data_IF_700979507649
#
_entry.id   IF_700979507649
#
_cell.length_a   1.000
_cell.length_b   1.000
_cell.length_c   1.000
_cell.angle_alpha   90.00
_cell.angle_beta   90.00
_cell.angle_gamma   90.00
#
_symmetry.space_group_name_H-M   'P 1'
#
loop_
_entity.id
_entity.type
_entity.pdbx_description
1 polymer ?
#
# COMPACT_ATOMS: atom_id res chain seq x y z
N UNK A 1 7.63 -0.30 -23.28
CA UNK A 1 8.07 -0.80 -21.57
C UNK A 1 6.62 -0.44 -20.85
N UNK A 2 5.78 -1.37 -20.75
CA UNK A 2 5.09 -1.16 -19.65
C UNK A 2 5.43 -0.84 -17.96
N UNK A 3 5.88 0.50 -18.11
CA UNK A 3 5.97 0.57 -16.83
C UNK A 3 5.04 0.47 -15.74
N UNK A 4 5.41 -0.19 -14.37
CA UNK A 4 4.93 -0.14 -13.37
C UNK A 4 4.22 1.36 -13.00
N UNK A 5 2.67 1.51 -13.10
CA UNK A 5 2.39 3.25 -12.49
C UNK A 5 2.08 2.94 -11.25
N UNK A 6 3.02 4.19 -10.50
CA UNK A 6 2.70 3.99 -9.07
C UNK A 6 1.69 4.95 -8.81
N UNK A 7 0.91 3.59 -7.51
CA UNK A 7 -0.68 4.94 -6.99
C UNK A 7 -0.81 6.21 -6.69
N UNK A 8 -1.56 7.54 -7.09
CA UNK A 8 -1.67 8.09 -6.62
C UNK A 8 -1.56 8.20 -4.79
N UNK A 9 -1.03 9.28 -4.32
CA UNK A 9 -1.34 8.89 -2.42
C UNK A 9 -2.23 10.14 -2.23
N UNK A 10 -2.93 10.38 -1.41
CA UNK A 10 -3.40 11.37 -0.66
C UNK A 10 -3.62 11.55 0.48
N UNK A 11 -3.87 12.31 1.45
CA UNK A 11 -3.52 12.45 2.80
C UNK A 11 -5.20 13.43 3.13
N UNK A 12 -6.07 12.04 4.13
CA UNK A 12 -7.16 12.73 4.53
C UNK A 12 -7.22 12.58 6.32
N UNK A 13 -7.92 13.22 6.92
CA UNK A 13 -8.22 13.34 8.42
C UNK A 13 -9.79 13.03 8.90
N UNK A 14 -10.49 12.31 7.55
CA UNK A 14 -11.79 11.73 7.87
C UNK A 14 -11.61 10.82 6.26
N UNK A 15 -12.34 10.07 6.49
CA UNK A 15 -12.76 9.40 5.20
C UNK A 15 -13.84 10.39 4.78
N UNK A 16 -13.70 10.12 3.10
CA UNK A 16 -14.13 10.92 2.51
C UNK A 16 -15.56 10.38 1.93
N UNK A 17 -16.14 11.08 1.98
CA UNK A 17 -17.73 10.93 1.56
C UNK A 17 -18.34 10.24 0.60
N UNK A 18 -17.34 11.10 -0.70
CA UNK A 18 -17.77 11.18 -2.01
C UNK A 18 -16.27 10.36 -2.70
N UNK A 19 -17.68 9.49 -3.73
CA UNK A 19 -16.81 8.61 -4.54
C UNK A 19 -15.57 7.34 -3.99
N UNK A 20 -16.27 7.19 -2.66
CA UNK A 20 -16.13 6.01 -1.87
C UNK A 20 -16.25 4.77 -2.17
N UNK A 21 -17.84 5.20 -2.74
CA UNK A 21 -18.08 3.80 -2.27
C UNK A 21 -18.18 1.95 -3.34
N UNK A 22 -16.86 2.46 -3.92
CA UNK A 22 -15.87 1.29 -4.60
C UNK A 22 -14.78 1.35 -3.87
N UNK A 23 -14.67 1.59 -2.67
CA UNK A 23 -13.22 2.05 -2.15
C UNK A 23 -13.07 0.65 -1.13
N UNK A 24 -12.11 0.07 -0.91
CA UNK A 24 -12.26 -0.89 0.33
C UNK A 24 -10.86 0.12 1.56
N UNK A 25 -11.79 -0.55 2.49
CA UNK A 25 -11.06 0.65 3.81
C UNK A 25 -10.01 -0.67 4.41
N UNK A 26 -9.02 -0.48 4.53
CA UNK A 26 -8.06 -1.03 5.44
C UNK A 26 -7.66 -0.67 6.88
N UNK A 27 -7.97 -1.79 7.73
CA UNK A 27 -7.95 -1.94 8.84
C UNK A 27 -7.19 -2.85 9.78
N UNK A 28 -5.86 -2.49 10.60
CA UNK A 28 -5.27 -2.71 10.63
C UNK A 28 -5.57 -3.42 12.74
N UNK A 29 -5.89 -4.83 12.56
CA UNK A 29 -6.19 -5.94 14.15
C UNK A 29 -5.45 -6.67 14.36
N UNK A 30 -5.53 -6.11 15.57
CA UNK A 30 -4.44 -7.28 16.57
C UNK A 30 -5.26 -7.92 17.67
N UNK A 31 -4.55 -9.14 17.81
CA UNK A 31 -5.42 -10.00 19.29
C UNK A 31 -5.71 -9.04 20.57
N UNK A 32 -6.87 -9.60 21.34
CA UNK A 32 -6.56 -8.75 22.94
C UNK A 32 -5.73 -9.32 23.42
N UNK A 33 -5.14 -8.19 24.16
CA UNK A 33 -4.37 -8.96 25.12
C UNK A 33 -4.51 -10.32 26.15
N UNK A 34 -6.05 -10.16 26.33
CA UNK A 34 -6.45 -11.05 27.39
C UNK A 34 -6.60 -12.34 26.73
N UNK A 35 -5.91 -13.09 27.61
CA UNK A 35 -5.51 -14.43 27.21
C UNK A 35 -6.68 -15.31 27.04
N UNK A 36 -8.01 -15.40 27.63
CA UNK A 36 -9.00 -15.86 27.50
C UNK A 36 -10.09 -15.66 26.25
N UNK A 37 -9.59 -14.38 25.92
CA UNK A 37 -10.29 -13.68 24.14
C UNK A 37 -9.51 -13.71 23.22
N UNK A 38 -9.44 -14.37 22.41
CA UNK A 38 -9.19 -14.05 20.77
C UNK A 38 -9.79 -13.12 19.90
N UNK A 39 -10.24 -12.14 20.68
CA UNK A 39 -11.24 -11.04 19.89
C UNK A 39 -10.37 -10.37 19.24
N UNK A 40 -10.52 -10.04 17.79
CA UNK A 40 -10.02 -9.13 16.85
C UNK A 40 -10.42 -7.39 17.78
N UNK A 41 -9.13 -6.72 17.74
CA UNK A 41 -9.20 -5.29 18.45
C UNK A 41 -8.78 -4.43 17.47
N UNK A 42 -9.63 -3.73 16.44
CA UNK A 42 -9.20 -2.40 15.60
C UNK A 42 -8.16 -1.93 16.11
N UNK A 43 -6.96 -1.18 15.36
CA UNK A 43 -5.86 -0.51 15.67
C UNK A 43 -5.75 0.60 14.91
N UNK A 44 -5.91 1.81 15.81
CA UNK A 44 -5.43 2.93 15.33
C UNK A 44 -6.67 3.33 14.43
N UNK A 45 -7.66 3.46 14.77
CA UNK A 45 -8.97 3.72 14.21
C UNK A 45 -9.86 5.26 14.79
N UNK A 46 -9.06 5.89 15.23
CA UNK A 46 -9.08 7.32 15.85
C UNK A 46 -10.13 8.40 15.08
N UNK A 47 -9.60 8.12 13.34
CA UNK A 47 -10.56 8.92 12.82
C UNK A 47 -12.32 8.24 12.28
N UNK A 48 -12.29 6.69 13.10
CA UNK A 48 -13.20 6.17 12.61
C UNK A 48 -14.73 6.34 13.98
N UNK A 49 -16.12 6.25 13.58
CA UNK A 49 -16.75 6.43 14.23
C UNK A 49 -16.56 5.25 15.43
N UNK A 50 -16.64 5.61 16.85
CA UNK A 50 -16.86 4.16 17.70
C UNK A 50 -17.81 3.07 17.46
N UNK A 51 -19.30 3.36 16.95
CA UNK A 51 -19.94 3.01 16.40
C UNK A 51 -19.49 1.81 15.30
N UNK A 52 -19.26 2.70 14.13
CA UNK A 52 -18.36 1.60 13.10
C UNK A 52 -17.31 0.80 13.45
N UNK A 53 -16.89 0.71 14.26
CA UNK A 53 -15.11 0.28 14.93
C UNK A 53 -15.76 -1.20 15.66
N UNK A 54 -17.33 -0.61 16.83
CA UNK A 54 -17.85 -1.41 17.24
C UNK A 54 -18.13 -2.67 16.21
N UNK A 55 -18.95 -2.17 14.74
CA UNK A 55 -19.35 -3.29 14.05
C UNK A 55 -18.26 -3.78 13.12
N UNK A 56 -17.03 -3.47 13.03
CA UNK A 56 -16.20 -4.08 12.58
C UNK A 56 -15.55 -5.19 13.17
N UNK A 57 -15.37 -5.14 14.82
CA UNK A 57 -14.99 -5.93 15.70
C UNK A 57 -16.00 -6.78 15.65
N UNK A 58 -17.28 -6.68 15.64
CA UNK A 58 -18.49 -7.66 15.55
C UNK A 58 -18.52 -8.74 14.51
N UNK A 59 -18.07 -7.94 13.53
CA UNK A 59 -18.26 -8.78 12.40
C UNK A 59 -16.80 -9.26 11.80
N UNK A 60 -15.84 -9.15 12.48
CA UNK A 60 -14.43 -9.65 12.98
C UNK A 60 -14.35 -10.85 13.45
N UNK A 61 -14.81 -10.81 14.95
CA UNK A 61 -15.53 -11.51 15.66
C UNK A 61 -16.05 -13.04 15.02
N UNK A 62 -17.62 -12.42 14.18
CA UNK A 62 -18.50 -13.55 13.68
C UNK A 62 -17.33 -14.09 12.46
N UNK A 63 -16.37 -14.03 12.17
CA UNK A 63 -15.62 -14.57 11.05
C UNK A 63 -14.59 -15.39 11.38
N UNK A 64 -14.45 -15.41 12.86
CA UNK A 64 -13.51 -15.88 13.50
C UNK A 64 -11.67 -15.41 13.62
N UNK A 65 -12.03 -14.16 12.99
CA UNK A 65 -10.84 -13.60 12.89
C UNK A 65 -10.14 -13.56 13.99
N UNK A 66 -8.66 -13.56 14.05
CA UNK A 66 -8.15 -13.89 15.59
C UNK A 66 -7.04 -12.16 15.47
N UNK A 67 -6.51 -11.55 14.72
CA UNK A 67 -5.49 -10.87 14.69
C UNK A 67 -3.81 -11.36 14.54
N UNK A 68 -3.98 -12.27 13.90
CA UNK A 68 -2.40 -12.86 13.67
C UNK A 68 -1.90 -12.44 13.13
N UNK A 69 -0.31 -12.33 13.14
CA UNK A 69 0.51 -11.68 11.80
C UNK A 69 0.11 -11.86 10.59
N UNK A 70 -0.27 -10.89 9.66
CA UNK A 70 -0.87 -11.02 8.54
C UNK A 70 -1.80 -12.32 7.88
N UNK A 71 -2.19 -12.07 8.77
CA UNK A 71 -3.82 -12.24 8.78
C UNK A 71 -4.67 -11.59 7.91
N UNK A 72 -4.82 -12.15 7.00
CA UNK A 72 -6.27 -11.01 6.30
C UNK A 72 -7.55 -12.04 6.44
N UNK A 73 -8.40 -10.75 6.61
CA UNK A 73 -10.09 -10.95 6.40
C UNK A 73 -10.67 -9.80 6.10
N UNK A 74 -11.49 -10.33 4.92
CA UNK A 74 -12.36 -9.08 4.58
C UNK A 74 -13.98 -9.55 4.29
N UNK A 75 -14.92 -8.20 5.54
CA UNK A 75 -16.13 -8.06 5.99
C UNK A 75 -16.57 -7.13 4.97
N UNK A 76 -18.08 -7.09 4.85
CA UNK A 76 -18.51 -6.09 4.26
C UNK A 76 -19.92 -5.59 5.38
N UNK A 77 -19.66 -4.82 5.53
CA UNK A 77 -20.58 -4.20 6.85
C UNK A 77 -21.92 -3.14 6.28
N UNK A 78 -22.77 -3.59 6.57
CA UNK A 78 -24.00 -2.10 6.10
C UNK A 78 -23.78 -1.35 6.84
N UNK A 79 -23.97 -0.10 6.54
CA UNK A 79 -23.98 1.72 6.79
C UNK A 79 -22.72 2.43 6.94
N UNK A 80 -21.29 1.84 5.95
CA UNK A 80 -19.85 2.34 5.89
C UNK A 80 -20.18 2.80 4.64
N UNK A 81 -19.66 3.83 4.02
CA UNK A 81 -19.71 4.58 2.94
C UNK A 81 -18.76 3.87 1.63
N UNK A 82 -18.18 2.74 2.56
CA UNK A 82 -17.36 1.75 1.80
C UNK A 82 -17.65 0.19 0.53
N UNK A 83 -17.11 -0.05 -0.50
CA UNK A 83 -17.39 -1.30 -0.65
C UNK A 83 -17.24 -2.34 -0.01
N UNK A 84 -16.35 -2.48 0.82
CA UNK A 84 -15.45 -3.52 1.89
C UNK A 84 -14.70 -2.96 2.83
N UNK A 85 -14.36 -3.91 3.91
CA UNK A 85 -13.58 -3.65 5.06
C UNK A 85 -12.55 -4.65 4.90
N UNK A 86 -11.32 -4.64 4.35
CA UNK A 86 -10.29 -5.17 4.21
C UNK A 86 -9.46 -5.42 5.96
N UNK A 87 -9.56 -6.33 6.83
CA UNK A 87 -8.73 -6.31 8.08
C UNK A 87 -7.35 -7.00 7.99
N UNK A 88 -6.37 -6.45 8.16
CA UNK A 88 -5.00 -6.97 8.42
C UNK A 88 -4.49 -7.15 9.89
N UNK A 89 -4.19 -8.54 9.98
CA UNK A 89 -3.16 -8.89 11.68
C UNK A 89 -1.97 -8.37 11.47
N UNK A 90 -1.99 -7.31 12.61
CA UNK A 90 -0.57 -6.97 12.93
C UNK A 90 0.39 -7.49 13.93
N UNK A 91 -0.52 -8.68 14.64
CA UNK A 91 0.25 -9.16 15.69
C UNK A 91 0.50 -8.41 17.05
N UNK A 92 1.36 -8.75 17.44
CA UNK A 92 1.84 -8.18 18.96
C UNK A 92 3.18 -7.30 19.10
N UNK A 93 3.37 -7.55 17.49
CA UNK A 93 5.17 -6.38 16.93
C UNK A 93 4.29 -5.05 16.42
N UNK A 94 4.98 -3.77 16.75
CA UNK A 94 4.29 -2.26 16.46
C UNK A 94 5.05 -1.47 15.91
N UNK A 95 6.48 -2.53 15.59
CA UNK A 95 7.58 -1.90 14.20
C UNK A 95 7.25 -1.27 12.68
N UNK A 96 7.58 -0.35 12.45
CA UNK A 96 7.99 0.19 10.95
C UNK A 96 7.68 -1.51 10.09
N UNK A 97 8.26 -2.05 10.35
CA UNK A 97 8.54 -3.49 10.04
C UNK A 97 7.46 -4.15 9.78
N UNK A 98 6.68 -4.50 10.53
CA UNK A 98 5.11 -5.11 10.57
C UNK A 98 4.44 -4.26 9.90
N UNK A 99 4.43 -3.07 9.81
CA UNK A 99 3.46 -1.77 9.29
C UNK A 99 3.46 -2.26 7.44
N UNK A 100 5.09 -1.91 7.12
CA UNK A 100 5.34 -2.35 5.67
C UNK A 100 4.66 -3.41 5.36
N UNK A 101 5.36 -4.93 6.13
CA UNK A 101 4.36 -6.06 5.57
C UNK A 101 3.54 -6.22 5.75
N UNK A 102 2.20 -5.79 6.74
CA UNK A 102 0.97 -5.90 6.72
C UNK A 102 0.25 -5.29 5.54
N UNK A 103 0.85 -3.96 5.14
CA UNK A 103 0.51 -3.04 4.15
C UNK A 103 0.96 -3.68 2.89
N UNK A 104 2.30 -4.29 2.67
CA UNK A 104 2.43 -5.28 1.40
C UNK A 104 1.20 -6.43 1.20
N UNK A 105 1.05 -7.04 2.38
CA UNK A 105 0.14 -8.24 2.19
C UNK A 105 -1.30 -7.73 1.76
N UNK A 106 -2.11 -6.32 2.44
CA UNK A 106 -3.44 -5.77 1.78
C UNK A 106 -2.79 -5.53 0.22
N UNK A 107 -2.06 -4.81 0.09
CA UNK A 107 -1.57 -4.64 -1.40
C UNK A 107 -1.58 -6.31 -2.29
N UNK A 108 -1.23 -6.84 -1.67
CA UNK A 108 -1.44 -8.20 -2.78
C UNK A 108 -2.50 -8.74 -2.76
N UNK A 109 -3.47 -8.67 -1.41
CA UNK A 109 -5.08 -9.02 -1.87
C UNK A 109 -6.17 -8.04 -2.96
N UNK A 110 -5.61 -6.53 -3.11
CA UNK A 110 -6.16 -6.10 -3.66
C UNK A 110 -6.14 -5.95 -5.06
N UNK A 111 -5.97 -7.23 -5.50
CA UNK A 111 -5.76 -6.92 -6.93
C UNK A 111 -7.05 -6.32 -8.41
N UNK A 112 -8.01 -6.44 -7.64
CA UNK A 112 -9.14 -6.27 -8.08
C UNK A 112 -9.52 -4.44 -7.67
N UNK A 113 -9.21 -3.94 -6.72
CA UNK A 113 -9.20 -2.56 -6.28
C UNK A 113 -8.89 -1.51 -6.81
N UNK A 114 -9.16 -0.14 -7.48
CA UNK A 114 -8.49 1.19 -8.00
C UNK A 114 -8.76 1.99 -6.42
N UNK A 115 -9.73 2.05 -5.72
CA UNK A 115 -9.35 2.78 -4.68
C UNK A 115 -9.15 2.24 -2.99
N UNK A 116 -8.38 2.23 -2.53
CA UNK A 116 -8.09 2.21 -0.96
C UNK A 116 -8.05 3.46 0.15
N UNK A 117 -8.61 3.57 1.25
CA UNK A 117 -8.60 3.65 1.82
C UNK A 117 -8.21 3.07 3.26
N UNK A 118 -6.85 4.00 3.91
CA UNK A 118 -6.50 2.86 5.55
C UNK A 118 -6.08 3.64 6.36
N UNK A 119 -6.66 3.26 7.54
CA UNK A 119 -6.02 3.25 8.84
C UNK A 119 -4.26 3.15 9.33
N UNK A 120 -3.61 2.69 8.65
CA UNK A 120 -2.54 1.99 9.58
C UNK A 120 -1.41 3.31 9.35
N UNK A 121 -1.73 4.22 8.75
CA UNK A 121 -0.86 5.33 8.12
C UNK A 121 -1.09 6.68 9.31
N UNK A 122 -2.18 6.33 10.50
CA UNK A 122 -1.90 7.31 11.78
C UNK A 122 -0.76 6.60 12.47
N UNK A 123 0.10 5.31 11.90
CA UNK A 123 1.09 5.04 12.77
C UNK A 123 2.45 5.35 12.07
N UNK A 124 2.74 4.82 10.92
CA UNK A 124 3.66 5.35 10.30
C UNK A 124 3.71 5.56 8.33
N UNK A 125 3.17 6.73 8.12
CA UNK A 125 3.49 7.17 6.81
C UNK A 125 4.13 6.12 5.83
N UNK A 126 5.22 6.62 6.12
CA UNK A 126 6.53 6.08 5.38
C UNK A 126 6.40 4.70 5.41
N UNK A 127 6.53 3.66 5.98
CA UNK A 127 6.20 2.45 6.03
C UNK A 127 4.64 2.35 5.16
N UNK A 128 3.94 2.26 5.26
CA UNK A 128 2.44 1.89 4.80
C UNK A 128 2.73 2.58 3.42
N UNK A 129 2.95 3.60 2.78
CA UNK A 129 3.44 3.74 1.86
C UNK A 129 4.01 2.58 1.04
N UNK A 130 5.51 2.68 1.24
CA UNK A 130 6.30 1.56 1.01
C UNK A 130 5.90 0.44 0.69
N UNK A 131 5.18 -0.31 1.96
CA UNK A 131 4.77 -1.29 1.61
C UNK A 131 3.41 -1.47 0.88
N UNK A 132 2.69 -0.34 0.32
CA UNK A 132 1.73 -0.66 -0.38
C UNK A 132 1.93 -0.77 -1.79
N UNK A 133 3.12 0.61 -2.03
CA UNK A 133 3.64 0.04 -3.79
C UNK A 133 4.52 -1.35 -4.08
N UNK A 134 5.28 -1.77 -2.72
CA UNK A 134 6.01 -2.73 -3.27
C UNK A 134 5.73 -3.96 -3.02
N UNK A 135 4.52 -4.04 -2.48
CA UNK A 135 3.21 -5.37 -2.39
C UNK A 135 2.63 -5.12 -3.76
N UNK A 136 1.99 -3.89 -3.80
CA UNK A 136 1.26 -3.73 -5.23
C UNK A 136 2.09 -4.03 -6.67
N UNK A 137 3.73 -3.95 -6.30
CA UNK A 137 4.38 -3.88 -7.78
C UNK A 137 4.15 -5.64 -8.40
N UNK A 138 4.01 -5.94 -9.65
CA UNK A 138 3.30 -6.52 -10.57
C UNK A 138 4.04 -6.59 -11.77
N UNK A 139 5.69 -7.09 -12.02
CA UNK A 139 6.54 -7.28 -13.11
C UNK A 139 5.26 -8.06 -14.60
N UNK A 140 4.55 -7.65 -15.27
CA UNK A 140 3.91 -8.02 -16.55
C UNK A 140 4.09 -8.05 -17.87
N UNK A 141 5.72 -7.31 -17.79
CA UNK A 141 6.06 -7.36 -18.90
C UNK A 141 6.46 -8.67 -20.17
N UNK A 142 6.62 -9.50 -19.74
CA UNK A 142 6.94 -10.63 -19.97
C UNK A 142 5.79 -11.93 -20.49
N UNK A 143 4.42 -11.37 -19.65
CA UNK A 143 3.55 -12.44 -19.73
C UNK A 143 2.83 -12.16 -20.89
N UNK A 144 2.85 -12.84 -22.02
CA UNK A 144 1.48 -13.04 -23.27
C UNK A 144 -0.11 -12.37 -22.49
N UNK A 145 -0.43 -11.37 -23.72
CA UNK A 145 -1.67 -10.93 -23.58
C UNK A 145 -2.76 -11.99 -22.96
N UNK A 146 -2.53 -13.16 -23.06
CA UNK A 146 -3.59 -14.37 -22.39
C UNK A 146 -3.66 -14.85 -20.42
N UNK A 147 -2.34 -14.48 -20.19
CA UNK A 147 -1.55 -14.25 -18.74
C UNK A 147 -1.55 -13.06 -18.05
N UNK A 148 -1.31 -11.64 -18.64
CA UNK A 148 -1.26 -10.68 -18.20
C UNK A 148 -2.52 -10.08 -17.46
N UNK A 149 -2.21 -9.99 -16.34
CA UNK A 149 -3.10 -9.13 -15.56
C UNK A 149 -4.03 -8.06 -16.45
N UNK A 150 -5.44 -8.23 -16.47
CA UNK A 150 -6.21 -7.07 -16.74
C UNK A 150 -6.56 -6.17 -15.70
N UNK A 151 -6.26 -6.38 -13.96
CA UNK A 151 -6.90 -5.50 -13.23
C UNK A 151 -6.12 -4.11 -13.69
N UNK A 152 -6.43 -3.10 -13.39
CA UNK A 152 -5.86 -1.71 -13.23
C UNK A 152 -5.38 -1.48 -11.86
N UNK A 153 -5.51 -2.62 -10.77
CA UNK A 153 -4.37 -2.35 -9.77
C UNK A 153 -5.16 -0.92 -8.57
N UNK A 154 -3.98 -1.12 -7.66
CA UNK A 154 -4.60 0.27 -7.13
C UNK A 154 -3.63 1.50 -7.36
N UNK A 155 -4.82 2.44 -8.04
CA UNK A 155 -4.84 3.46 -8.44
C UNK A 155 -4.74 4.87 -7.48
N UNK A 156 -5.75 5.11 -6.71
CA UNK A 156 -6.08 6.03 -5.81
C UNK A 156 -5.86 5.28 -4.32
N UNK A 157 -4.59 5.58 -3.65
CA UNK A 157 -4.95 5.80 -2.33
C UNK A 157 -5.19 6.43 -1.15
N UNK A 158 -6.20 6.44 -0.43
CA UNK A 158 -6.06 7.42 0.52
C UNK A 158 -5.51 7.32 1.84
N UNK A 159 -4.83 7.91 2.35
CA UNK A 159 -4.37 7.91 4.00
C UNK A 159 -4.68 8.33 4.69
N UNK A 160 -5.25 8.18 5.90
CA UNK A 160 -5.73 8.22 6.74
C UNK A 160 -4.74 8.77 7.83
N UNK A 161 -5.03 10.28 8.18
CA UNK A 161 -3.62 10.61 9.17
C UNK A 161 -4.21 11.63 10.63
N UNK A 162 -3.69 11.88 11.24
CA UNK A 162 -4.78 12.64 12.36
C UNK A 162 -4.67 13.98 12.27
N UNK A 163 -3.15 14.46 12.04
CA UNK A 163 -2.99 15.76 11.07
C UNK A 163 -2.40 15.51 9.76
N UNK A 164 -2.75 16.80 9.26
CA UNK A 164 -2.41 17.33 7.60
C UNK A 164 -0.96 17.85 7.79
N UNK A 165 -0.04 17.83 8.60
CA UNK A 165 1.16 18.83 9.14
C UNK A 165 1.84 18.41 7.92
N UNK A 166 3.07 19.47 8.00
CA UNK A 166 4.02 19.26 6.86
C UNK A 166 5.19 18.02 6.61
N UNK A 167 5.35 17.65 7.79
CA UNK A 167 6.05 16.39 8.53
C UNK A 167 5.64 15.10 7.18
N UNK A 168 4.04 14.68 7.54
CA UNK A 168 3.11 13.34 7.27
C UNK A 168 3.28 13.31 5.17
N UNK A 169 3.17 15.14 4.83
CA UNK A 169 3.02 15.27 3.59
C UNK A 169 4.87 14.78 3.17
N UNK A 170 5.69 15.11 3.97
CA UNK A 170 7.34 15.17 3.14
C UNK A 170 7.84 13.44 3.55
N UNK A 171 6.81 12.61 4.49
CA UNK A 171 7.26 11.53 4.77
C UNK A 171 6.16 10.82 3.54
N UNK A 172 4.96 11.25 3.13
CA UNK A 172 4.41 10.32 2.01
C UNK A 172 5.06 10.81 1.02
N UNK A 173 5.52 11.86 0.29
CA UNK A 173 6.08 12.18 -0.84
C UNK A 173 7.56 11.34 -1.01
N UNK A 174 8.37 11.36 0.22
CA UNK A 174 9.73 10.34 0.21
C UNK A 174 9.69 9.26 0.22
N UNK A 175 8.55 8.77 1.00
CA UNK A 175 8.19 7.22 0.78
C UNK A 175 8.13 6.86 -0.91
N UNK A 176 7.02 7.49 -1.36
CA UNK A 176 6.94 7.38 -2.91
C UNK A 176 7.80 7.23 -3.68
N UNK A 177 9.07 8.24 -3.48
CA UNK A 177 9.66 8.39 -4.13
C UNK A 177 10.71 7.37 -4.22
N UNK A 178 11.01 6.44 -2.64
CA UNK A 178 11.58 5.56 -2.52
C UNK A 178 11.28 4.23 -3.06
N UNK A 179 10.27 4.05 -2.86
CA UNK A 179 9.60 2.79 -3.70
C UNK A 179 9.44 2.85 -5.05
N UNK A 180 9.43 4.00 -5.30
CA UNK A 180 9.55 4.17 -6.77
C UNK A 180 11.17 3.82 -7.79
N UNK A 181 11.91 4.23 -6.78
CA UNK A 181 13.11 4.18 -7.29
C UNK A 181 13.25 2.09 -7.23
N UNK A 182 13.16 1.47 -6.17
CA UNK A 182 12.92 0.61 -6.24
C UNK A 182 12.46 -0.28 -6.83
N UNK A 183 11.36 0.21 -7.30
CA UNK A 183 10.14 -0.37 -8.49
C UNK A 183 11.38 -0.42 -9.51
N UNK A 184 11.65 0.49 -10.10
CA UNK A 184 12.24 0.64 -10.96
C UNK A 184 13.65 0.37 -11.37
N UNK A 185 14.44 0.13 -9.92
CA UNK A 185 15.19 -0.87 -9.92
C UNK A 185 15.38 -2.28 -10.02
N UNK A 186 13.85 -2.94 -9.75
CA UNK A 186 13.64 -4.10 -10.07
C UNK A 186 13.45 -4.51 -11.32
N UNK A 187 12.50 -3.95 -12.11
CA UNK A 187 12.20 -4.11 -13.42
C UNK A 187 13.53 -3.69 -14.51
N UNK A 188 14.56 -3.80 -14.12
CA UNK A 188 15.95 -3.61 -14.47
C UNK A 188 16.35 -4.66 -14.12
N UNK A 189 16.32 -5.53 -13.15
CA UNK A 189 16.66 -6.74 -12.27
C UNK A 189 16.16 -8.02 -13.57
N UNK A 190 14.36 -7.71 -13.47
CA UNK A 190 13.85 -8.77 -13.95
C UNK A 190 13.62 -8.28 -15.23
N UNK A 191 14.47 -7.70 -16.27
CA UNK A 191 14.39 -7.39 -17.63
C UNK A 191 15.55 -8.20 -18.66
N UNK A 192 15.07 -9.01 -19.42
CA UNK A 192 15.92 -10.24 -19.64
C UNK A 192 17.10 -9.42 -20.40
N UNK A 193 18.24 -10.14 -19.82
CA UNK A 193 19.95 -9.53 -20.49
C UNK A 193 19.54 -9.39 -21.77
N UNK A 194 19.06 -10.23 -22.74
CA UNK A 194 18.86 -9.75 -24.47
C UNK A 194 18.36 -8.45 -25.03
N UNK A 195 17.24 -7.95 -24.12
CA UNK A 195 16.42 -6.94 -24.01
C UNK A 195 17.27 -5.35 -23.24
N UNK A 196 18.44 -5.41 -21.96
CA UNK A 196 18.42 -4.36 -21.75
C UNK A 196 19.65 -4.31 -22.91
N UNK A 197 19.29 -3.40 -24.52
CA UNK A 197 20.55 -2.63 -24.81
C UNK A 197 20.48 -1.18 -24.43
N UNK A 198 22.26 -0.96 -25.10
CA UNK A 198 22.20 0.91 -24.51
C UNK A 198 20.93 1.52 -24.65
N UNK A 199 20.68 1.11 -25.43
CA UNK A 199 19.32 2.82 -26.39
C UNK A 199 18.15 2.59 -24.69
N UNK A 200 18.23 1.54 -24.74
CA UNK A 200 16.76 1.44 -23.63
C UNK A 200 17.44 2.19 -22.01
N UNK A 201 18.69 1.76 -21.76
CA UNK A 201 19.25 2.63 -20.54
C UNK A 201 19.43 3.72 -20.67
N UNK A 202 19.95 4.63 -21.83
CA UNK A 202 19.62 6.05 -22.32
C UNK A 202 18.08 6.63 -21.79
N UNK A 203 17.08 6.03 -22.06
CA UNK A 203 16.07 6.22 -22.15
C UNK A 203 15.27 6.69 -20.78
N UNK A 204 16.00 5.17 -19.80
CA UNK A 204 15.50 5.24 -18.38
C UNK A 204 16.36 6.23 -17.45
N UNK A 205 17.79 6.68 -18.15
CA UNK A 205 18.36 8.33 -17.34
C UNK A 205 17.78 9.68 -17.86
N UNK A 206 17.25 9.39 -19.11
CA UNK A 206 16.24 10.42 -19.58
C UNK A 206 14.71 10.55 -18.84
N UNK A 207 14.41 9.51 -17.81
CA UNK A 207 13.40 9.92 -16.90
C UNK A 207 13.62 9.86 -15.76
N UNK A 208 14.96 9.67 -15.45
CA UNK A 208 15.70 9.72 -14.14
C UNK A 208 17.05 11.26 -14.47
N UNK A 209 16.12 12.43 -14.60
CA UNK A 209 16.26 13.79 -14.23
C UNK A 209 16.26 14.21 -13.03
N UNK A 210 17.21 13.96 -12.35
CA UNK A 210 16.57 14.71 -10.50
C UNK A 210 16.87 16.00 -10.71
N UNK A 211 15.75 16.73 -10.10
CA UNK A 211 15.85 18.12 -10.13
C UNK A 211 17.62 18.73 -9.42
N UNK A 212 17.37 19.72 -10.34
CA UNK A 212 19.11 20.35 -11.17
C UNK A 212 20.18 20.18 -9.60
N UNK A 213 19.84 20.31 -8.88
CA UNK A 213 20.93 20.08 -7.92
C UNK A 213 22.04 18.90 -7.48
N UNK A 214 21.86 17.74 -8.61
CA UNK A 214 22.74 16.25 -8.59
C UNK A 214 23.05 15.99 -9.71
N UNK A 215 24.18 16.23 -10.17
CA UNK A 215 25.02 16.29 -11.13
C UNK A 215 25.78 15.04 -11.61
N UNK A 216 25.16 13.99 -11.21
CA UNK A 216 25.46 12.49 -10.98
C UNK A 216 26.30 12.39 -12.45
N UNK A 217 27.69 12.32 -12.95
CA UNK A 217 28.36 11.74 -13.86
C UNK A 217 28.72 10.49 -14.19
N UNK A 218 28.12 9.61 -14.85
CA UNK A 218 28.23 8.74 -15.68
C UNK A 218 29.11 8.45 -16.07
N UNK A 219 30.55 7.90 -16.22
CA UNK A 219 31.70 7.26 -16.95
C UNK A 219 31.23 5.99 -17.39
N UNK A 220 30.75 5.82 -18.69
CA UNK A 220 31.17 4.52 -19.44
C UNK A 220 32.50 4.52 -19.71
N UNK A 221 33.75 3.64 -19.26
CA UNK A 221 34.56 3.03 -19.19
C UNK A 221 34.70 1.95 -20.46
N UNK A 222 35.37 2.39 -21.32
CA UNK A 222 35.18 1.72 -22.91
C UNK A 222 36.22 0.95 -22.59
N UNK A 223 36.38 -0.05 -22.27
CA UNK A 223 37.24 -1.40 -22.14
C UNK A 223 38.00 -1.83 -23.66
#
# INVERSE_FOLDING_TARGET
MSAYTAPSFTLATSIPQRGVSAAVLLVGVRPSDKDSDKSPRVVDAQLLDKAAVKSIEAALTAVGATGSAEQLTRVVIDGLPVASVLAVGLGKADDAETIRRAAGVAARSLDNVEILVTTLSERDVDATVQGLVLGGYRFAEFRSAKTAPKDAGLQKVTLLVGDKGRAQKEAMERAAAVATAVVTARDFVNTRRATCSLPSLQSAQRLWQPPRASRWRCSTRRS
#
